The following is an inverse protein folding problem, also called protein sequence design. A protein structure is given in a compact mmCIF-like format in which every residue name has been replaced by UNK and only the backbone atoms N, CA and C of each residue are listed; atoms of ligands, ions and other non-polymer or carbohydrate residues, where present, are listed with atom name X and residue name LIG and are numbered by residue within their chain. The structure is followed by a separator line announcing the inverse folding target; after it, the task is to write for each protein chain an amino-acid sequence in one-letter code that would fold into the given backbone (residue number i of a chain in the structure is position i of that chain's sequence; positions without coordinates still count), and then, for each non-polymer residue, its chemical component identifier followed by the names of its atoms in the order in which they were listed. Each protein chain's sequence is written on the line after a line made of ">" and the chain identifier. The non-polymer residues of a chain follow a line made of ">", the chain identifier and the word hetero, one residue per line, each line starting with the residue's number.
data_IF_697979487046
#
_entry.id   IF_697979487046
#
_cell.length_a   1.000
_cell.length_b   1.000
_cell.length_c   1.000
_cell.angle_alpha   90.00
_cell.angle_beta   90.00
_cell.angle_gamma   90.00
#
_symmetry.space_group_name_H-M   'P 1'
#
loop_
_entity.id
_entity.type
_entity.pdbx_description
1 polymer ?
#
# COMPACT_ATOMS: atom_id res chain seq x y z
N UNK A 1 27.58 20.02 8.42
CA UNK A 1 25.81 19.48 9.11
C UNK A 1 25.09 18.37 8.12
N UNK A 2 24.63 17.25 8.93
CA UNK A 2 23.38 16.51 7.84
C UNK A 2 21.95 17.44 8.51
N UNK A 3 20.91 17.75 7.70
CA UNK A 3 20.06 18.70 8.42
C UNK A 3 19.07 17.02 8.61
N UNK A 4 19.35 16.02 8.38
CA UNK A 4 18.11 15.31 8.50
C UNK A 4 16.96 15.82 8.32
N UNK A 5 15.84 15.42 8.91
CA UNK A 5 13.78 15.75 8.49
C UNK A 5 13.78 17.20 8.46
N UNK A 6 14.99 18.36 9.22
CA UNK A 6 14.83 19.95 8.55
C UNK A 6 14.66 20.07 6.82
N UNK A 7 15.38 18.64 6.19
CA UNK A 7 15.07 18.94 4.64
C UNK A 7 13.96 18.71 4.22
N UNK A 8 12.60 18.44 4.54
CA UNK A 8 11.42 18.05 4.54
C UNK A 8 10.65 19.71 4.36
N UNK A 9 11.39 20.50 5.59
CA UNK A 9 10.70 21.71 4.95
C UNK A 9 11.20 22.75 4.11
N UNK A 10 12.49 22.37 3.41
CA UNK A 10 12.92 22.87 2.08
C UNK A 10 12.25 22.33 0.90
N UNK A 11 11.95 20.73 0.71
CA UNK A 11 11.25 20.27 -0.54
C UNK A 11 9.90 20.66 -0.07
N UNK A 12 9.21 20.45 0.94
CA UNK A 12 7.88 20.93 0.76
C UNK A 12 7.59 22.36 0.74
N UNK A 13 8.49 23.48 0.75
CA UNK A 13 8.45 24.70 0.44
C UNK A 13 8.50 24.78 -1.07
N UNK A 14 9.22 23.83 -1.47
CA UNK A 14 9.61 24.28 -3.44
C UNK A 14 8.22 23.71 -3.78
N UNK A 15 7.89 22.49 -3.45
CA UNK A 15 6.55 22.09 -4.21
C UNK A 15 5.74 22.62 -4.01
N UNK A 16 5.26 23.63 -2.65
CA UNK A 16 3.86 24.61 -2.32
C UNK A 16 4.31 25.86 -3.57
N UNK A 17 5.85 26.47 -3.22
CA UNK A 17 6.09 27.62 -4.42
C UNK A 17 5.88 27.01 -5.61
N UNK A 18 6.56 26.47 -6.42
CA UNK A 18 5.69 25.32 -7.92
C UNK A 18 4.44 25.61 -8.23
N UNK A 19 3.92 24.46 -7.61
CA UNK A 19 2.50 23.99 -7.51
C UNK A 19 1.20 24.38 -7.15
N UNK A 20 1.71 25.13 -5.85
CA UNK A 20 0.60 26.03 -5.07
C UNK A 20 -0.37 25.00 -4.14
N UNK A 21 -0.38 25.59 -3.18
CA UNK A 21 -1.48 25.18 -2.34
C UNK A 21 -2.51 23.57 -2.45
N UNK A 22 -3.19 24.25 -3.48
CA UNK A 22 -4.19 23.28 -3.96
C UNK A 22 -4.38 22.58 -5.14
N UNK A 23 -3.14 22.41 -5.42
CA UNK A 23 -2.50 21.16 -6.22
C UNK A 23 -2.95 19.88 -5.62
N UNK A 24 -3.06 18.82 -6.98
CA UNK A 24 -3.65 17.25 -6.78
C UNK A 24 -3.62 17.05 -7.79
N UNK A 25 -2.66 15.21 -6.91
CA UNK A 25 -2.46 14.27 -8.05
C UNK A 25 -3.63 13.29 -8.60
N UNK A 26 -3.00 13.18 -9.80
CA UNK A 26 -4.49 12.03 -10.74
C UNK A 26 -3.83 10.80 -10.46
N UNK A 27 -4.74 9.81 -9.92
CA UNK A 27 -4.82 8.39 -10.46
C UNK A 27 -5.76 7.91 -11.25
N UNK A 28 -5.57 7.98 -12.90
CA UNK A 28 -6.54 7.44 -13.65
C UNK A 28 -6.67 5.94 -13.78
N UNK A 29 -7.77 5.65 -14.08
CA UNK A 29 -8.18 4.40 -14.70
C UNK A 29 -8.76 4.22 -16.03
N UNK A 30 -7.94 3.52 -16.96
CA UNK A 30 -8.80 2.95 -17.59
C UNK A 30 -9.06 1.72 -17.92
N UNK A 31 -10.26 1.61 -18.86
CA UNK A 31 -10.57 0.17 -19.37
C UNK A 31 -10.88 -0.11 -21.00
N UNK A 32 -9.58 -1.29 -21.14
CA UNK A 32 -9.68 -2.01 -22.78
C UNK A 32 -10.32 -2.58 -22.54
N UNK A 33 -11.01 -2.68 -23.11
CA UNK A 33 -12.20 -4.17 -23.68
C UNK A 33 -13.43 -4.05 -23.54
N UNK A 34 -14.65 -4.76 -23.26
CA UNK A 34 -15.87 -4.80 -23.41
C UNK A 34 -16.20 -4.79 -22.04
N UNK A 35 -17.17 -4.34 -21.33
CA UNK A 35 -17.93 -4.27 -20.21
C UNK A 35 -19.38 -4.77 -20.58
N UNK A 36 -19.42 -5.71 -20.17
CA UNK A 36 -21.58 -6.71 -20.35
C UNK A 36 -21.01 -7.45 -18.80
N UNK A 37 -22.78 -7.25 -18.51
CA UNK A 37 -23.43 -7.70 -17.26
C UNK A 37 -21.79 -8.14 -15.75
N UNK A 38 -21.64 -7.40 -15.83
CA UNK A 38 -20.62 -6.73 -14.55
C UNK A 38 -19.32 -7.73 -14.69
N UNK A 39 -18.91 -7.89 -16.23
CA UNK A 39 -17.82 -8.85 -16.25
C UNK A 39 -17.01 -7.48 -17.25
N UNK A 40 -16.06 -7.27 -17.24
CA UNK A 40 -14.81 -7.22 -17.79
C UNK A 40 -14.07 -8.03 -18.87
N UNK A 41 -14.30 -8.01 -19.95
CA UNK A 41 -13.22 -8.91 -20.87
C UNK A 41 -12.40 -8.31 -21.65
N UNK A 42 -11.09 -8.08 -20.96
CA UNK A 42 -9.80 -6.99 -21.44
C UNK A 42 -9.16 -7.15 -20.36
N UNK A 43 -8.83 -5.76 -19.98
CA UNK A 43 -8.02 -5.09 -19.40
C UNK A 43 -8.23 -3.70 -18.09
N UNK A 44 -7.96 -3.72 -17.01
CA UNK A 44 -7.90 -2.67 -16.27
C UNK A 44 -6.86 -2.11 -16.07
N UNK A 45 -6.64 -0.95 -16.29
CA UNK A 45 -5.39 -0.11 -15.90
C UNK A 45 -5.19 1.17 -14.56
N UNK A 46 -4.72 0.97 -14.09
CA UNK A 46 -4.57 1.96 -13.23
C UNK A 46 -2.93 2.71 -12.86
N UNK A 47 -3.17 4.03 -13.18
CA UNK A 47 -1.54 4.80 -13.88
C UNK A 47 -1.63 5.62 -12.23
N UNK A 48 -0.05 5.49 -12.11
CA UNK A 48 0.50 6.21 -10.68
C UNK A 48 0.94 7.60 -11.29
N UNK A 49 0.81 8.58 -10.69
CA UNK A 49 1.43 9.52 -11.41
C UNK A 49 2.03 10.61 -10.28
N UNK A 50 2.64 9.11 -9.24
CA UNK A 50 2.86 9.78 -8.03
C UNK A 50 2.02 10.98 -6.64
N UNK A 51 1.22 10.02 -6.25
CA UNK A 51 -0.01 10.64 -5.22
C UNK A 51 1.28 9.86 -4.25
N UNK A 52 1.93 10.67 -3.22
CA UNK A 52 2.20 10.37 -2.46
C UNK A 52 1.76 9.79 -1.06
N UNK A 53 0.30 9.64 -1.25
CA UNK A 53 -0.88 9.49 -0.20
C UNK A 53 -2.04 8.61 -0.52
N UNK A 54 -1.53 7.26 -1.38
CA UNK A 54 -2.33 6.72 -2.13
C UNK A 54 -2.70 5.40 -1.00
N UNK A 55 -3.03 5.42 0.02
CA UNK A 55 -3.17 4.58 1.15
C UNK A 55 -4.20 3.65 0.85
N UNK A 56 -4.74 2.45 1.69
CA UNK A 56 -5.19 1.77 1.76
C UNK A 56 -6.60 2.51 1.75
N UNK A 57 -7.01 3.35 2.18
CA UNK A 57 -8.04 3.58 2.45
C UNK A 57 -8.80 4.03 0.90
N UNK A 58 -7.96 5.27 0.62
CA UNK A 58 -7.88 6.10 -0.62
C UNK A 58 -8.20 4.73 -2.06
N UNK A 59 -7.18 3.86 -2.33
CA UNK A 59 -6.95 2.66 -2.80
C UNK A 59 -8.37 1.55 -2.90
N UNK A 60 -8.83 1.64 -1.72
CA UNK A 60 -10.34 0.83 -1.44
C UNK A 60 -11.26 1.64 -2.09
N UNK A 61 -11.61 3.19 -2.38
CA UNK A 61 -12.61 3.97 -2.39
C UNK A 61 -12.49 3.80 -3.99
N UNK A 62 -10.97 3.70 -4.33
CA UNK A 62 -10.97 3.85 -6.10
C UNK A 62 -11.26 2.14 -6.65
N UNK A 63 -11.39 1.16 -6.21
CA UNK A 63 -11.64 -0.36 -6.43
C UNK A 63 -13.03 -0.35 -6.65
N UNK A 64 -13.59 0.50 -5.44
CA UNK A 64 -14.95 0.39 -5.05
C UNK A 64 -15.37 1.63 -6.29
N UNK A 65 -15.10 2.37 -6.34
CA UNK A 65 -15.32 3.19 -7.71
C UNK A 65 -15.53 2.01 -9.09
N UNK A 66 -14.49 1.74 -9.57
CA UNK A 66 -14.40 0.42 -10.26
C UNK A 66 -15.66 -0.19 -10.92
N UNK A 67 -16.25 -0.97 -9.08
CA UNK A 67 -16.78 -1.76 -9.15
C UNK A 67 -18.06 -1.10 -9.54
N UNK A 68 -18.62 0.22 -8.42
CA UNK A 68 -19.99 0.77 -8.30
C UNK A 68 -20.26 1.52 -9.73
N UNK A 69 -19.06 2.32 -10.14
CA UNK A 69 -19.65 3.75 -11.43
C UNK A 69 -19.11 3.15 -12.55
N UNK A 70 -18.40 1.76 -12.70
CA UNK A 70 -17.95 1.04 -13.92
C UNK A 70 -19.01 -0.05 -14.10
N UNK A 71 -19.53 -0.26 -12.87
CA UNK A 71 -20.06 -2.00 -12.75
C UNK A 71 -19.19 -2.88 -13.18
N UNK A 72 -17.87 -2.98 -12.76
CA UNK A 72 -16.78 -4.35 -13.10
C UNK A 72 -16.54 -4.64 -11.54
N UNK A 73 -17.29 -6.23 -11.78
CA UNK A 73 -17.34 -7.01 -10.97
C UNK A 73 -16.55 -8.12 -10.66
N UNK A 74 -15.87 -8.58 -12.02
CA UNK A 74 -15.51 -9.48 -12.87
C UNK A 74 -14.11 -9.13 -13.69
N UNK A 75 -13.39 -9.71 -13.44
CA UNK A 75 -12.60 -9.49 -14.89
C UNK A 75 -11.92 -10.39 -14.94
N UNK A 76 -11.92 -10.77 -16.55
CA UNK A 76 -11.27 -11.81 -17.51
C UNK A 76 -10.80 -11.31 -18.01
N UNK A 77 -8.93 -11.19 -17.62
CA UNK A 77 -8.20 -10.56 -18.26
C UNK A 77 -6.91 -9.85 -16.84
N UNK A 78 -6.04 -9.11 -17.50
CA UNK A 78 -5.16 -8.55 -15.93
C UNK A 78 -5.62 -7.19 -15.52
N UNK A 79 -5.33 -6.78 -14.09
CA UNK A 79 -5.40 -5.68 -13.87
C UNK A 79 -3.72 -5.18 -14.17
N UNK A 80 -3.30 -4.11 -14.62
CA UNK A 80 -2.06 -3.73 -14.64
C UNK A 80 -2.08 -2.52 -14.26
N UNK A 81 -0.54 -1.99 -13.38
CA UNK A 81 0.26 -1.39 -12.58
C UNK A 81 0.89 -0.40 -13.47
N UNK A 82 0.59 0.86 -13.89
CA UNK A 82 1.41 1.42 -14.38
C UNK A 82 2.31 2.52 -13.74
N UNK A 83 3.59 2.47 -13.37
CA UNK A 83 4.47 2.78 -12.98
C UNK A 83 5.52 3.25 -12.94
N UNK A 84 5.24 3.31 -14.44
CA UNK A 84 6.56 4.69 -14.99
C UNK A 84 6.94 6.31 -15.31
N UNK A 85 5.58 6.73 -14.55
CA UNK A 85 5.99 8.19 -14.33
C UNK A 85 7.49 8.35 -13.81
N UNK A 86 7.83 7.74 -13.12
CA UNK A 86 8.92 7.60 -12.27
C UNK A 86 10.21 6.70 -12.77
N UNK A 87 11.29 7.07 -12.76
CA UNK A 87 12.52 6.32 -12.93
C UNK A 87 12.40 5.48 -11.85
N UNK A 88 13.11 4.21 -12.08
CA UNK A 88 13.14 3.12 -11.01
C UNK A 88 14.35 4.38 -10.16
N UNK A 89 14.12 3.81 -8.65
CA UNK A 89 15.04 4.46 -7.49
C UNK A 89 16.25 3.40 -7.89
N UNK A 90 17.31 4.09 -7.89
CA UNK A 90 18.69 3.45 -7.52
C UNK A 90 19.01 2.56 -6.34
N UNK A 91 18.30 3.56 -4.75
CA UNK A 91 18.63 2.60 -3.91
C UNK A 91 17.73 1.76 -3.47
N UNK A 92 18.46 0.45 -2.71
CA UNK A 92 17.59 -0.19 -1.96
C UNK A 92 16.85 0.08 -0.78
N UNK A 93 15.92 -0.81 0.07
CA UNK A 93 15.59 -0.19 1.26
C UNK A 93 16.42 -0.19 2.59
N UNK A 94 17.69 -1.13 2.04
CA UNK A 94 18.56 -1.30 3.38
C UNK A 94 19.77 -0.20 3.17
N UNK A 95 20.11 0.61 2.05
CA UNK A 95 21.22 1.20 2.05
C UNK A 95 21.33 2.37 2.83
N UNK A 96 19.85 3.30 3.89
CA UNK A 96 20.12 3.86 4.71
C UNK A 96 20.68 3.20 6.31
N UNK A 97 20.61 2.45 6.52
CA UNK A 97 20.64 2.03 8.22
C UNK A 97 20.71 0.92 7.93
N UNK A 98 20.57 0.00 7.07
CA UNK A 98 20.56 -1.36 7.41
C UNK A 98 19.77 -2.01 7.42
N UNK A 99 18.43 -1.54 7.81
CA UNK A 99 16.93 -1.33 8.26
C UNK A 99 15.81 -2.44 6.96
N UNK A 100 15.68 -2.78 6.31
CA UNK A 100 15.02 -3.25 5.01
C UNK A 100 13.34 -3.13 5.30
N UNK A 101 13.60 -4.00 6.14
CA UNK A 101 11.59 -3.86 6.71
C UNK A 101 11.25 -2.69 7.38
N UNK A 102 12.03 -1.62 7.80
CA UNK A 102 11.75 -0.46 8.15
C UNK A 102 10.97 0.23 7.44
N UNK A 103 9.30 0.71 7.68
CA UNK A 103 8.37 1.51 6.60
C UNK A 103 8.91 2.52 6.29
N UNK A 104 9.56 3.40 7.13
CA UNK A 104 10.07 4.40 6.34
C UNK A 104 11.71 4.16 5.77
N UNK A 105 11.83 3.40 5.34
CA UNK A 105 12.86 2.92 3.95
C UNK A 105 12.14 2.73 2.46
N UNK A 106 11.06 2.67 2.69
CA UNK A 106 10.52 2.69 1.13
C UNK A 106 10.74 3.25 0.27
N UNK A 107 11.08 2.77 -0.73
CA UNK A 107 11.54 3.31 -2.46
C UNK A 107 10.24 4.29 -2.69
N UNK A 108 10.76 5.46 -3.62
CA UNK A 108 9.63 6.35 -3.89
C UNK A 108 8.75 5.88 -5.20
N UNK A 109 7.83 5.85 -5.31
CA UNK A 109 7.22 5.00 -6.51
C UNK A 109 6.18 5.73 -7.24
N UNK A 110 6.17 5.81 -8.71
CA UNK A 110 4.61 6.66 -9.10
C UNK A 110 3.31 6.19 -8.58
N UNK A 111 3.56 5.32 -8.59
CA UNK A 111 2.43 3.89 -8.07
C UNK A 111 2.52 3.67 -6.49
N UNK A 112 2.50 4.45 -5.33
CA UNK A 112 2.75 4.37 -4.66
C UNK A 112 1.87 3.95 -3.20
N UNK A 113 1.29 2.50 -3.23
CA UNK A 113 0.32 2.09 -2.54
C UNK A 113 0.85 1.69 -1.06
N UNK A 114 0.15 2.53 0.03
CA UNK A 114 -0.12 2.18 1.11
C UNK A 114 1.74 2.03 2.05
N UNK A 115 2.63 3.24 1.39
CA UNK A 115 3.61 3.55 1.65
C UNK A 115 4.65 2.29 1.28
N UNK A 116 4.17 1.50 0.75
CA UNK A 116 4.98 -0.47 0.61
C UNK A 116 5.36 -0.62 1.88
N UNK A 117 4.06 -1.06 2.88
CA UNK A 117 4.08 -0.77 4.44
C UNK A 117 2.61 -2.37 4.50
N UNK A 118 2.97 -3.07 5.24
CA UNK A 118 1.72 -3.55 5.47
C UNK A 118 2.12 -3.35 7.49
N UNK A 119 0.89 -2.77 7.46
CA UNK A 119 0.48 -2.90 8.89
C UNK A 119 -0.20 -3.95 9.35
N UNK A 120 0.03 -4.26 10.95
CA UNK A 120 -0.24 -5.44 11.60
C UNK A 120 -0.94 -4.88 12.38
N UNK A 121 -2.48 -5.41 12.92
CA UNK A 121 -3.12 -4.61 13.81
C UNK A 121 -2.91 -6.29 14.96
N UNK A 122 -3.11 -5.80 16.46
CA UNK A 122 -2.76 -7.39 17.31
C UNK A 122 -3.78 -7.00 17.93
N UNK A 123 -4.98 -7.45 18.35
CA UNK A 123 -5.92 -7.22 19.34
C UNK A 123 -6.09 -8.79 20.44
N UNK A 124 -5.89 -8.84 21.21
CA UNK A 124 -5.85 -9.70 22.64
C UNK A 124 -7.14 -10.15 22.96
N UNK A 125 -7.42 -11.39 22.69
CA UNK A 125 -8.95 -11.98 23.11
C UNK A 125 -8.49 -13.18 24.31
N UNK A 126 -8.66 -12.74 25.74
CA UNK A 126 -8.13 -13.17 26.79
C UNK A 126 -9.21 -14.32 26.72
N UNK A 127 -10.61 -14.66 26.51
CA UNK A 127 -11.53 -15.53 26.41
C UNK A 127 -11.33 -16.80 25.45
N UNK A 128 -10.61 -16.03 24.34
CA UNK A 128 -10.38 -17.41 23.28
C UNK A 128 -8.48 -17.90 23.69
N UNK A 129 -7.86 -17.51 24.58
CA UNK A 129 -6.10 -17.13 24.66
C UNK A 129 -5.31 -16.66 23.94
N UNK A 130 -5.74 -16.29 22.69
CA UNK A 130 -5.42 -15.59 21.64
C UNK A 130 -5.05 -14.58 21.29
N UNK A 131 -4.09 -13.65 20.97
CA UNK A 131 -4.44 -12.53 20.16
C UNK A 131 -4.53 -12.62 18.75
N UNK A 132 -5.45 -11.92 17.92
CA UNK A 132 -6.30 -11.73 16.76
C UNK A 132 -5.06 -10.95 15.88
N UNK A 133 -5.01 -11.38 14.74
CA UNK A 133 -4.12 -10.23 13.59
C UNK A 133 -5.24 -10.04 12.87
N UNK A 134 -4.47 -8.93 12.49
CA UNK A 134 -5.27 -8.38 11.16
C UNK A 134 -3.84 -7.77 10.17
N UNK A 135 -4.41 -8.16 9.01
CA UNK A 135 -2.82 -7.69 8.08
C UNK A 135 -3.33 -6.41 7.28
N UNK A 136 -3.17 -5.53 7.03
CA UNK A 136 -3.76 -3.83 5.86
C UNK A 136 -2.20 -4.03 5.34
N UNK A 137 -2.93 -3.97 3.81
CA UNK A 137 -3.39 -4.83 3.13
C UNK A 137 -3.62 -5.84 3.18
N UNK A 138 -5.13 -6.76 2.59
CA UNK A 138 -4.50 -8.39 2.43
C UNK A 138 -3.57 -8.03 1.36
N UNK A 139 -2.59 -9.30 1.47
CA UNK A 139 -1.79 -9.69 -0.07
C UNK A 139 -1.98 -11.09 -0.62
N UNK A 140 -2.32 -10.95 -1.78
CA UNK A 140 -2.72 -12.17 -2.40
C UNK A 140 -1.59 -13.15 -2.22
N UNK A 141 -1.44 -14.18 -2.13
CA UNK A 141 -0.72 -15.09 -2.30
C UNK A 141 0.02 -15.04 -0.50
N UNK A 142 0.46 -14.80 -0.15
CA UNK A 142 0.91 -14.03 1.17
C UNK A 142 0.33 -15.61 2.36
N UNK A 143 1.00 -16.65 2.84
CA UNK A 143 0.29 -16.38 3.83
C UNK A 143 0.82 -15.62 5.46
N UNK A 144 -0.26 -15.58 6.10
CA UNK A 144 -0.68 -14.58 6.81
C UNK A 144 -1.02 -15.26 8.31
N UNK A 145 -0.35 -15.41 9.57
CA UNK A 145 -0.80 -16.21 10.56
C UNK A 145 -2.58 -15.34 10.91
N UNK A 146 -3.42 -16.02 11.47
CA UNK A 146 -4.43 -14.97 11.87
C UNK A 146 -4.40 -14.86 13.48
N UNK A 147 -3.97 -15.59 14.31
CA UNK A 147 -4.13 -15.47 15.66
C UNK A 147 -2.11 -15.88 16.68
N UNK A 148 -1.87 -15.98 17.66
CA UNK A 148 -0.76 -16.21 18.12
C UNK A 148 -1.47 -16.14 19.83
N UNK A 149 -0.53 -17.04 20.61
CA UNK A 149 -1.05 -17.27 21.30
C UNK A 149 -0.81 -16.13 22.83
N UNK A 150 -1.91 -15.81 23.43
CA UNK A 150 -1.96 -15.00 25.03
C UNK A 150 -0.76 -15.60 26.11
N UNK A 151 -0.27 -14.85 26.29
CA UNK A 151 0.35 -14.86 27.77
C UNK A 151 0.11 -13.91 28.96
N UNK A 152 0.62 -14.53 30.21
CA UNK A 152 0.26 -13.39 31.11
C UNK A 152 1.15 -12.41 31.65
N UNK A 153 1.39 -11.79 32.27
CA UNK A 153 2.63 -10.97 32.60
C UNK A 153 2.61 -9.27 31.83
N UNK A 154 4.00 -8.57 32.61
CA UNK A 154 4.06 -7.51 31.90
C UNK A 154 3.87 -7.50 30.20
N UNK A 155 3.64 -6.35 29.61
CA UNK A 155 3.84 -6.39 28.22
C UNK A 155 5.23 -6.14 27.67
N UNK A 156 6.12 -5.63 28.15
CA UNK A 156 7.58 -5.35 27.97
C UNK A 156 8.00 -5.07 26.71
N UNK A 157 8.66 -5.86 25.78
CA UNK A 157 8.77 -5.63 24.20
C UNK A 157 8.46 -6.55 23.66
N UNK A 158 6.86 -6.11 23.23
CA UNK A 158 5.94 -7.37 22.64
C UNK A 158 6.77 -7.73 20.98
N UNK A 159 7.49 -6.44 20.47
CA UNK A 159 7.76 -6.94 18.93
C UNK A 159 9.06 -8.36 18.76
N UNK A 160 10.10 -7.81 20.14
CA UNK A 160 11.34 -9.06 20.27
C UNK A 160 10.41 -10.17 21.03
N UNK A 161 8.88 -9.98 21.87
CA UNK A 161 8.45 -11.47 22.68
C UNK A 161 7.55 -12.34 21.44
N UNK A 162 7.15 -11.85 19.99
CA UNK A 162 6.46 -12.33 19.03
C UNK A 162 7.31 -12.82 18.55
N UNK A 163 8.57 -12.44 17.79
CA UNK A 163 9.99 -13.40 17.18
C UNK A 163 9.51 -13.50 15.70
N UNK A 164 9.09 -11.97 15.27
CA UNK A 164 8.68 -12.21 13.69
C UNK A 164 9.74 -12.71 12.61
N UNK A 165 9.52 -13.14 11.92
CA UNK A 165 10.01 -13.18 10.81
C UNK A 165 9.16 -12.94 9.19
N UNK A 166 9.43 -11.63 8.98
CA UNK A 166 9.14 -11.44 7.68
C UNK A 166 9.72 -11.12 6.42
N UNK A 167 10.88 -11.50 6.59
CA UNK A 167 12.01 -12.06 5.36
C UNK A 167 11.68 -12.80 4.55
N UNK A 168 10.53 -13.92 4.60
CA UNK A 168 10.14 -14.09 3.30
C UNK A 168 8.76 -13.74 3.00
N UNK A 169 8.76 -13.19 1.36
CA UNK A 169 7.53 -12.45 1.13
C UNK A 169 6.09 -13.23 0.83
N UNK A 170 6.26 -14.69 0.88
CA UNK A 170 5.23 -15.51 0.74
C UNK A 170 4.68 -15.58 2.01
N UNK A 171 5.10 -15.81 3.14
CA UNK A 171 5.05 -16.67 4.62
C UNK A 171 5.28 -15.66 5.53
N UNK A 172 4.44 -15.15 5.79
CA UNK A 172 4.95 -14.21 7.61
C UNK A 172 4.45 -15.11 8.42
N UNK A 173 5.65 -15.55 9.81
CA UNK A 173 5.64 -15.92 11.17
C UNK A 173 5.89 -15.40 12.05
N UNK A 174 5.11 -15.77 13.13
CA UNK A 174 4.84 -14.99 14.17
C UNK A 174 5.52 -16.40 15.47
N UNK A 175 7.02 -16.73 15.96
CA UNK A 175 6.54 -17.59 16.43
C UNK A 175 6.63 -17.66 18.15
N UNK A 176 6.58 -16.82 18.31
CA UNK A 176 6.47 -16.46 19.76
C UNK A 176 5.02 -16.28 20.24
N UNK A 177 4.55 -15.44 21.44
CA UNK A 177 3.57 -15.26 22.18
C UNK A 177 3.24 -13.51 22.53
N UNK A 178 2.10 -13.34 23.03
CA UNK A 178 1.75 -11.79 22.90
C UNK A 178 1.50 -11.91 24.36
N UNK A 179 1.68 -10.79 24.87
CA UNK A 179 1.62 -10.67 26.60
C UNK A 179 0.04 -9.99 26.36
N UNK A 180 -1.73 -10.48 26.82
CA UNK A 180 -2.46 -10.07 27.10
C UNK A 180 -2.64 -8.04 27.32
N UNK A 181 -1.50 -7.64 28.56
CA UNK A 181 -1.64 -6.68 29.29
C UNK A 181 -1.12 -5.61 28.08
N UNK A 182 -0.72 -5.66 26.87
CA UNK A 182 -0.16 -5.15 25.91
C UNK A 182 -1.02 -4.41 25.31
N UNK A 183 -2.85 -4.66 25.75
CA UNK A 183 -3.24 -4.02 24.25
C UNK A 183 -3.45 -4.18 22.80
N UNK A 184 -4.37 -3.55 22.44
CA UNK A 184 -3.98 -3.16 21.08
C UNK A 184 -2.90 -2.78 20.63
N UNK A 185 -2.26 -3.26 19.83
CA UNK A 185 -0.81 -2.66 19.25
C UNK A 185 -1.22 -2.82 17.82
N UNK A 186 -0.27 -1.57 17.16
CA UNK A 186 -0.10 -1.39 15.44
C UNK A 186 1.32 -1.66 15.01
N UNK A 187 1.51 -2.55 14.25
CA UNK A 187 3.42 -2.46 14.25
C UNK A 187 3.53 -2.49 12.21
N UNK A 188 3.75 -1.45 11.52
CA UNK A 188 3.74 -1.23 10.44
C UNK A 188 5.34 -2.03 10.11
N UNK A 189 5.32 -2.46 8.97
CA UNK A 189 7.11 -2.72 8.68
C UNK A 189 6.55 -2.47 6.99
N UNK A 190 8.01 -2.82 6.70
CA UNK A 190 8.42 -2.74 4.74
C UNK A 190 8.16 -4.05 4.30
N UNK A 191 7.30 -4.51 3.17
CA UNK A 191 7.33 -5.40 2.58
C UNK A 191 8.77 -5.98 1.88
N UNK A 192 8.94 -7.30 2.44
CA UNK A 192 10.23 -8.01 1.99
C UNK A 192 10.71 -8.02 0.62
N UNK A 193 9.31 -7.87 -0.11
CA UNK A 193 9.87 -7.79 -1.57
C UNK A 193 8.90 -6.79 -2.57
N UNK A 194 9.71 -5.29 -2.62
CA UNK A 194 8.80 -4.37 -3.31
C UNK A 194 8.38 -4.31 -4.60
N UNK A 195 8.78 -5.13 -5.57
CA UNK A 195 8.79 -5.26 -6.16
C UNK A 195 7.22 -5.52 -6.84
N UNK A 196 6.75 -6.86 -5.79
CA UNK A 196 5.38 -7.16 -6.14
C UNK A 196 4.61 -7.17 -4.98
N UNK A 197 4.97 -5.63 -4.11
CA UNK A 197 4.09 -5.44 -3.07
C UNK A 197 2.47 -4.84 -4.06
N UNK A 198 2.59 -4.00 -4.80
CA UNK A 198 1.28 -3.35 -5.76
C UNK A 198 0.83 -4.14 -6.18
N UNK A 199 1.14 -5.14 -6.89
CA UNK A 199 0.14 -6.41 -7.73
C UNK A 199 -1.01 -7.13 -6.11
N UNK A 200 0.24 -7.43 -5.31
CA UNK A 200 -0.42 -8.44 -4.33
C UNK A 200 -1.27 -7.60 -3.11
N UNK A 201 -0.88 -6.21 -2.95
CA UNK A 201 -1.82 -5.63 -1.92
C UNK A 201 -3.22 -5.15 -3.12
N UNK A 202 -3.14 -4.91 -4.27
CA UNK A 202 -3.94 -4.83 -4.98
C UNK A 202 -5.18 -5.64 -5.70
N UNK A 203 -4.57 -6.66 -5.88
CA UNK A 203 -5.30 -8.45 -5.85
C UNK A 203 -5.56 -8.70 -5.06
N UNK A 204 -5.12 -8.79 -3.44
CA UNK A 204 -5.86 -8.81 -2.18
C UNK A 204 -7.11 -8.30 -1.61
N UNK A 205 -6.94 -7.03 -2.06
CA UNK A 205 -8.18 -5.80 -1.89
C UNK A 205 -9.30 -6.06 -2.84
N UNK A 206 -9.16 -6.10 -4.06
CA UNK A 206 -10.03 -6.42 -4.98
C UNK A 206 -10.68 -7.90 -4.34
N UNK A 207 -10.17 -8.79 -4.38
CA UNK A 207 -11.14 -10.31 -3.52
C UNK A 207 -11.60 -9.87 -2.62
N UNK A 208 -10.85 -9.03 -1.70
CA UNK A 208 -11.61 -9.08 0.14
C UNK A 208 -12.97 -8.12 -0.39
N UNK A 209 -13.08 -7.41 -1.05
CA UNK A 209 -14.21 -6.71 -1.12
C UNK A 209 -15.48 -7.85 -2.28
N UNK A 210 -14.32 -8.79 -2.72
CA UNK A 210 -15.76 -9.51 -3.22
C UNK A 210 -15.64 -9.57 -4.83
N UNK A 211 -14.64 -8.31 -5.70
CA UNK A 211 -14.32 -9.00 -6.90
C UNK A 211 -13.52 -10.07 -7.02
N UNK A 212 -14.21 -10.30 -8.72
CA UNK A 212 -13.36 -11.51 -9.42
C UNK A 212 -12.51 -11.61 -10.23
N UNK A 213 -11.36 -12.27 -10.13
CA UNK A 213 -10.17 -12.11 -11.37
C UNK A 213 -9.91 -13.03 -11.93
N UNK A 214 -10.17 -13.45 -13.23
CA UNK A 214 -9.54 -14.38 -13.85
C UNK A 214 -8.38 -13.89 -15.11
N UNK A 215 -7.11 -13.89 -14.33
CA UNK A 215 -5.80 -13.28 -14.56
C UNK A 215 -5.27 -12.79 -13.66
N UNK A 216 -4.27 -12.19 -13.91
CA UNK A 216 -3.15 -11.53 -12.87
C UNK A 216 -3.32 -9.64 -12.63
N UNK A 217 -2.85 -9.85 -10.98
CA UNK A 217 -2.60 -8.10 -11.35
C UNK A 217 -0.97 -8.05 -10.97
N UNK A 218 -0.42 -7.23 -12.18
CA UNK A 218 1.39 -7.39 -12.71
C UNK A 218 1.46 -5.35 -12.86
N UNK A 219 2.94 -5.46 -12.89
CA UNK A 219 3.24 -3.98 -13.57
C UNK A 219 3.42 -3.90 -14.82
N UNK A 220 2.99 -2.89 -15.33
CA UNK A 220 3.45 -2.58 -16.77
C UNK A 220 3.16 -1.35 -17.16
N UNK A 221 3.91 -0.96 -18.42
CA UNK A 221 4.01 0.65 -18.93
C UNK A 221 2.11 0.64 -20.05
N UNK A 222 1.48 1.98 -19.91
CA UNK A 222 0.40 2.14 -20.76
C UNK A 222 1.02 1.86 -21.83
N UNK A 223 0.35 1.42 -22.81
CA UNK A 223 0.62 1.92 -24.39
C UNK A 223 0.87 3.18 -24.89
N UNK A 224 1.99 3.41 -25.89
CA UNK A 224 1.89 4.77 -26.47
C UNK A 224 0.36 5.27 -26.94
N UNK A 225 -0.39 3.89 -27.81
CA UNK A 225 -1.39 4.04 -28.49
C UNK A 225 -2.81 4.72 -27.39
N UNK A 226 -2.50 4.46 -26.28
CA UNK A 226 -3.37 4.60 -25.09
C UNK A 226 -3.24 6.54 -25.16
N UNK A 227 -2.50 7.09 -25.59
CA UNK A 227 -2.53 8.72 -25.77
C UNK A 227 -3.86 9.13 -26.17
N UNK A 228 -4.49 8.42 -26.89
CA UNK A 228 -6.11 9.02 -27.11
C UNK A 228 -7.27 8.40 -26.31
N UNK A 229 -6.74 7.44 -25.36
CA UNK A 229 -7.95 6.80 -24.38
C UNK A 229 -8.18 7.86 -23.69
N UNK A 230 -9.06 8.26 -23.00
CA UNK A 230 -10.14 9.25 -21.89
C UNK A 230 -9.86 8.03 -20.28
N UNK A 231 -9.87 8.22 -19.55
CA UNK A 231 -9.82 7.37 -18.59
C UNK A 231 -11.46 7.38 -18.17
N UNK A 232 -11.51 6.14 -17.75
CA UNK A 232 -12.95 6.22 -17.63
C UNK A 232 -13.63 6.44 -15.80
N UNK A 233 -12.34 6.93 -15.04
CA UNK A 233 -12.11 7.32 -14.27
C UNK A 233 -11.43 7.97 -13.52
N UNK A 234 -10.97 8.72 -12.63
CA UNK A 234 -10.01 9.35 -12.16
C UNK A 234 -9.91 9.75 -10.71
N UNK A 235 -8.83 9.16 -9.61
CA UNK A 235 -9.23 9.30 -8.63
C UNK A 235 -8.32 10.57 -8.27
N UNK A 236 -8.30 11.52 -7.09
CA UNK A 236 -7.56 12.65 -6.73
C UNK A 236 -6.71 12.46 -5.27
N UNK A 237 -5.69 12.94 -5.15
CA UNK A 237 -5.30 12.75 -3.53
C UNK A 237 -6.03 14.23 -3.28
N UNK A 238 -5.36 14.00 -1.61
CA UNK A 238 -5.53 14.86 -1.03
C UNK A 238 -5.19 16.09 -1.52
N UNK A 239 -5.04 17.33 -0.78
CA UNK A 239 -4.31 18.68 -1.25
C UNK A 239 -2.57 18.72 -1.65
N UNK A 240 -1.99 19.22 -1.75
CA UNK A 240 -0.51 19.58 -1.74
C UNK A 240 -0.35 20.73 -0.13
N UNK A 241 -1.11 21.08 0.14
CA UNK A 241 -1.19 21.81 1.55
C UNK A 241 -1.31 20.61 2.96
N UNK A 242 -2.23 19.72 2.51
CA UNK A 242 -3.08 18.54 3.31
C UNK A 242 -1.48 17.59 3.49
N UNK A 243 -1.15 17.39 2.68
CA UNK A 243 -0.01 16.52 2.21
C UNK A 243 1.74 16.85 2.94
N UNK A 244 1.45 18.16 2.66
CA UNK A 244 2.71 18.66 3.26
C UNK A 244 2.65 19.06 4.76
N UNK A 245 1.36 19.24 5.47
CA UNK A 245 1.30 18.95 6.85
C UNK A 245 1.61 17.83 7.19
N UNK A 246 1.16 16.35 6.79
CA UNK A 246 1.36 15.07 7.20
C UNK A 246 2.81 14.35 7.03
N UNK A 247 3.75 15.38 5.86
CA UNK A 247 5.10 15.05 5.60
C UNK A 247 5.47 15.66 7.11
N UNK A 248 5.20 17.01 7.19
CA UNK A 248 6.20 17.86 8.19
C UNK A 248 5.47 17.01 9.93
N UNK A 249 4.24 17.20 10.02
CA UNK A 249 3.68 16.37 11.42
C UNK A 249 4.42 15.27 11.98
N UNK A 250 4.27 14.59 10.75
CA UNK A 250 4.94 12.93 10.77
C UNK A 250 6.41 12.64 10.96
N UNK A 251 6.80 13.31 10.02
CA UNK A 251 8.16 13.00 9.74
C UNK A 251 8.03 12.16 8.34
N UNK A 252 6.87 11.89 7.56
CA UNK A 252 7.07 10.80 6.94
C UNK A 252 8.67 11.27 5.60
N UNK A 253 9.38 10.03 5.94
CA UNK A 253 9.97 10.10 4.56
C UNK A 253 10.18 9.62 3.38
N UNK A 254 8.68 8.63 2.74
CA UNK A 254 8.17 8.32 2.00
C UNK A 254 7.58 9.05 1.34
N UNK A 255 6.52 10.11 1.34
CA UNK A 255 5.76 10.56 1.01
C UNK A 255 6.78 12.12 0.33
#
# INVERSE_FOLDING_TARGET
>A
MNPASVMKLVTTYAALDQLGPAFTWATPVYVEGAVRDGTLTGRLWIQGQGDPHLVLENLWLLLRRVQQSLGIERIVGDIVLDNTAFAPSPTQPGDFDGEPLSAYNAAPDALLINFKSVLLTITPDTAQGVAHLQWDPPLAGVQMPRTVALTSGDCGDYRAALKADFTDPLRFRLLGSYAAACKEKTWPFAYADPANYAPRAVQGLWQSMGGQLQGSVRLGALPALASGWQPALVARSASLAEIVRDINKYSNNVM
#
